data_IF_306886316972
#
_entry.id   IF_306886316972
#
_cell.length_a   1.000
_cell.length_b   1.000
_cell.length_c   1.000
_cell.angle_alpha   90.00
_cell.angle_beta   90.00
_cell.angle_gamma   90.00
#
_symmetry.space_group_name_H-M   'P 1'
#
loop_
_entity.id
_entity.type
_entity.pdbx_description
1 polymer ?
#
# COMPACT_ATOMS: atom_id res chain seq x y z
N UNK A 1 -22.44 -28.74 -20.10
CA UNK A 1 -21.92 -27.63 -20.07
C UNK A 1 -21.50 -27.23 -18.37
N UNK A 2 -20.49 -27.16 -18.72
CA UNK A 2 -19.81 -26.62 -16.82
C UNK A 2 -20.54 -25.31 -16.31
N UNK A 3 -21.67 -25.72 -15.62
CA UNK A 3 -21.96 -24.52 -14.26
C UNK A 3 -20.44 -23.98 -13.92
N UNK A 4 -20.14 -22.96 -14.54
CA UNK A 4 -18.94 -22.60 -14.22
C UNK A 4 -19.69 -21.33 -13.04
N UNK A 5 -19.14 -21.18 -11.96
CA UNK A 5 -19.91 -20.38 -11.19
C UNK A 5 -19.60 -18.45 -11.60
N UNK A 6 -20.40 -17.80 -11.25
CA UNK A 6 -20.20 -16.20 -12.04
C UNK A 6 -19.09 -15.99 -10.62
N UNK A 7 -17.77 -15.32 -11.66
CA UNK A 7 -16.96 -14.87 -11.10
C UNK A 7 -17.26 -14.22 -9.76
N UNK A 8 -18.24 -12.90 -10.35
CA UNK A 8 -18.69 -11.94 -9.53
C UNK A 8 -19.24 -12.53 -8.29
N UNK A 9 -19.78 -13.46 -7.93
CA UNK A 9 -20.15 -14.26 -6.74
C UNK A 9 -18.89 -14.93 -6.57
N UNK A 10 -17.80 -15.55 -7.43
CA UNK A 10 -16.85 -16.11 -6.53
C UNK A 10 -15.42 -14.75 -5.81
N UNK A 11 -15.69 -13.77 -6.40
CA UNK A 11 -14.83 -12.45 -6.07
C UNK A 11 -15.50 -12.01 -4.71
N UNK A 12 -17.01 -12.57 -4.45
CA UNK A 12 -17.77 -11.66 -3.32
C UNK A 12 -18.37 -10.44 -3.55
N UNK A 13 -18.47 -9.77 -4.57
CA UNK A 13 -18.66 -8.46 -5.21
C UNK A 13 -19.87 -8.17 -5.11
N UNK A 14 -20.86 -9.90 -5.99
CA UNK A 14 -21.85 -10.14 -5.99
C UNK A 14 -22.16 -10.19 -3.90
N UNK A 15 -22.82 -9.92 -3.51
CA UNK A 15 -22.92 -10.24 -1.75
C UNK A 15 -22.24 -8.87 -1.09
N UNK A 16 -20.90 -8.72 -0.84
CA UNK A 16 -20.29 -7.63 -0.83
C UNK A 16 -21.10 -5.83 -0.72
N UNK A 17 -20.85 -6.13 -2.48
CA UNK A 17 -21.38 -4.45 -2.98
C UNK A 17 -22.60 -4.71 -3.73
N UNK A 18 -22.62 -5.68 -4.52
CA UNK A 18 -24.18 -5.56 -5.18
C UNK A 18 -24.59 -7.08 -4.86
N UNK A 19 -26.38 -6.66 -5.20
CA UNK A 19 -27.11 -7.99 -5.03
C UNK A 19 -27.27 -8.64 -6.56
N UNK A 20 -27.55 -10.01 -6.22
CA UNK A 20 -27.81 -10.74 -7.44
C UNK A 20 -28.56 -10.28 -8.61
N UNK A 21 -27.95 -10.09 -9.78
CA UNK A 21 -28.77 -9.87 -10.91
C UNK A 21 -28.58 -10.18 -12.33
N UNK A 22 -29.35 -10.06 -13.17
CA UNK A 22 -28.88 -10.32 -14.54
C UNK A 22 -28.06 -9.06 -15.39
N UNK A 23 -26.97 -9.79 -16.02
CA UNK A 23 -26.27 -8.50 -16.74
C UNK A 23 -27.18 -8.54 -18.24
N UNK A 24 -27.08 -6.80 -18.05
CA UNK A 24 -27.96 -6.81 -19.48
C UNK A 24 -27.12 -5.39 -20.64
N UNK A 25 -26.04 -5.26 -19.93
CA UNK A 25 -25.12 -4.56 -21.05
C UNK A 25 -23.78 -5.19 -20.67
N UNK A 26 -22.87 -5.05 -22.17
CA UNK A 26 -22.01 -5.26 -22.29
C UNK A 26 -20.71 -4.13 -21.46
N UNK A 27 -19.57 -4.33 -20.67
CA UNK A 27 -18.52 -3.62 -20.80
C UNK A 27 -17.19 -3.81 -20.41
N UNK A 28 -16.39 -3.26 -21.58
CA UNK A 28 -14.96 -3.60 -21.60
C UNK A 28 -14.00 -2.32 -20.66
N UNK A 29 -13.64 -3.13 -20.41
CA UNK A 29 -12.62 -2.08 -19.37
C UNK A 29 -11.10 -2.40 -19.88
N UNK A 30 -10.40 -1.36 -20.11
CA UNK A 30 -8.67 -0.99 -20.68
C UNK A 30 -7.92 -0.62 -19.69
N UNK A 31 -6.94 -1.04 -19.43
CA UNK A 31 -5.65 -0.67 -19.07
C UNK A 31 -4.46 -0.35 -19.77
N UNK A 32 -3.30 0.74 -19.73
CA UNK A 32 -2.74 0.58 -21.45
C UNK A 32 -2.91 -0.59 -22.10
N UNK A 33 -4.01 -0.41 -22.72
CA UNK A 33 -4.22 -1.21 -24.22
C UNK A 33 -4.47 -2.56 -23.88
N UNK A 34 -4.55 -2.95 -22.35
CA UNK A 34 -4.78 -4.23 -22.09
C UNK A 34 -6.29 -4.75 -21.77
N UNK A 35 -6.88 -5.51 -22.03
CA UNK A 35 -8.17 -5.62 -21.43
C UNK A 35 -8.47 -6.23 -20.18
N UNK A 36 -9.00 -5.90 -19.16
CA UNK A 36 -9.07 -6.94 -18.21
C UNK A 36 -10.44 -7.83 -17.94
N UNK A 37 -9.82 -8.85 -17.43
CA UNK A 37 -10.65 -9.95 -16.86
C UNK A 37 -11.49 -9.85 -15.34
N UNK A 38 -12.67 -10.48 -15.13
CA UNK A 38 -12.99 -10.42 -14.24
C UNK A 38 -11.81 -10.98 -13.23
N UNK A 39 -11.52 -10.54 -11.88
CA UNK A 39 -10.45 -11.47 -11.20
C UNK A 39 -8.54 -11.17 -11.26
N UNK A 40 -8.79 -10.27 -12.60
CA UNK A 40 -7.14 -10.21 -13.08
C UNK A 40 -6.73 -8.93 -11.92
N UNK A 41 -5.16 -9.41 -12.02
CA UNK A 41 -4.56 -9.34 -10.71
C UNK A 41 -3.58 -7.92 -11.61
N UNK A 42 -3.63 -6.64 -10.69
CA UNK A 42 -3.16 -5.68 -11.18
C UNK A 42 -1.93 -5.28 -10.52
N UNK A 43 -1.39 -4.10 -10.52
CA UNK A 43 -0.03 -3.39 -9.89
C UNK A 43 -0.85 -1.95 -9.41
N UNK A 44 -0.14 -1.47 -8.53
CA UNK A 44 -0.47 0.09 -8.24
C UNK A 44 -0.20 0.79 -9.35
N UNK A 45 0.88 0.91 -10.06
CA UNK A 45 1.55 1.25 -11.20
C UNK A 45 0.75 0.91 -12.43
N UNK A 46 -0.08 0.11 -12.68
CA UNK A 46 -0.80 -0.06 -13.88
C UNK A 46 -2.29 0.76 -13.73
N UNK A 47 -2.19 1.08 -12.57
CA UNK A 47 -3.73 2.06 -12.24
C UNK A 47 -3.86 3.21 -12.12
N UNK A 48 -2.24 3.65 -11.78
CA UNK A 48 -2.65 5.08 -11.55
C UNK A 48 -3.03 6.12 -12.84
N UNK A 49 -3.36 5.82 -13.87
CA UNK A 49 -4.02 6.48 -14.75
C UNK A 49 -5.79 5.88 -15.36
N UNK A 50 -6.31 6.53 -14.94
CA UNK A 50 -8.00 6.04 -15.54
C UNK A 50 -7.96 4.92 -16.35
N UNK A 51 -8.94 3.85 -16.18
CA UNK A 51 -9.06 2.75 -17.46
C UNK A 51 -9.86 3.64 -18.51
N UNK A 52 -9.72 2.82 -19.58
CA UNK A 52 -10.84 3.40 -20.99
C UNK A 52 -12.01 2.51 -20.56
N UNK A 53 -13.00 2.91 -20.71
CA UNK A 53 -14.50 2.17 -20.40
C UNK A 53 -15.51 2.38 -21.32
N UNK A 54 -15.71 1.16 -22.27
CA UNK A 54 -16.50 1.10 -23.65
C UNK A 54 -17.64 0.47 -22.84
N UNK A 55 -18.63 0.80 -23.30
CA UNK A 55 -20.30 0.10 -23.44
C UNK A 55 -20.55 0.00 -24.34
N UNK A 56 -21.00 -1.39 -24.74
CA UNK A 56 -21.19 -2.09 -26.02
C UNK A 56 -22.55 -1.88 -26.06
N UNK A 57 -22.85 -0.92 -27.72
CA UNK A 57 -24.60 -1.27 -27.94
C UNK A 57 -24.79 -0.05 -29.06
N UNK A 58 -25.50 -0.22 -29.28
CA UNK A 58 -26.19 0.78 -30.82
C UNK A 58 -26.91 1.83 -30.59
N UNK A 59 -27.77 2.12 -29.16
CA UNK A 59 -28.82 3.30 -28.91
C UNK A 59 -27.87 4.46 -28.35
N UNK A 60 -27.44 5.81 -28.58
CA UNK A 60 -26.96 6.69 -28.39
C UNK A 60 -27.74 7.48 -27.11
N UNK A 61 -29.10 7.24 -26.77
CA UNK A 61 -30.09 7.65 -26.16
C UNK A 61 -29.70 6.49 -24.77
N UNK A 62 -29.41 5.57 -24.74
CA UNK A 62 -29.64 5.14 -23.47
C UNK A 62 -28.10 5.57 -22.58
N UNK A 63 -28.48 6.19 -21.62
CA UNK A 63 -27.06 6.27 -21.16
C UNK A 63 -27.02 5.97 -19.42
N UNK A 64 -25.73 5.60 -19.72
CA UNK A 64 -25.23 5.02 -18.27
C UNK A 64 -24.22 5.68 -17.35
N UNK A 65 -24.73 5.27 -15.80
CA UNK A 65 -23.01 5.81 -14.86
C UNK A 65 -22.66 4.71 -14.33
N UNK A 66 -21.37 4.86 -14.64
CA UNK A 66 -19.93 4.15 -14.28
C UNK A 66 -19.53 4.39 -12.71
N UNK A 67 -19.85 3.28 -11.45
CA UNK A 67 -19.11 3.67 -10.47
C UNK A 67 -17.90 2.30 -10.07
N UNK A 68 -17.08 3.30 -9.60
CA UNK A 68 -15.67 2.34 -8.99
C UNK A 68 -15.33 2.38 -7.66
N UNK A 69 -15.04 1.37 -6.94
CA UNK A 69 -15.83 1.70 -5.89
C UNK A 69 -14.48 0.23 -5.29
N UNK A 70 -14.03 0.43 -3.83
CA UNK A 70 -13.46 -0.21 -3.17
C UNK A 70 -13.92 -1.00 -1.68
N UNK A 71 -14.72 -1.71 -1.97
CA UNK A 71 -14.89 -2.38 -0.80
C UNK A 71 -14.35 -3.01 0.37
N UNK A 72 -12.84 -2.84 0.51
CA UNK A 72 -11.70 -3.59 1.33
C UNK A 72 -10.70 -2.53 1.75
N UNK A 73 -11.14 -1.26 1.66
CA UNK A 73 -10.36 -0.01 2.23
C UNK A 73 -10.78 0.43 3.74
N UNK A 74 -9.59 0.12 4.43
CA UNK A 74 -7.95 0.91 4.34
C UNK A 74 -7.45 -0.68 3.84
N UNK A 75 -7.83 -1.85 4.27
CA UNK A 75 -7.55 -3.65 4.36
C UNK A 75 -8.62 -4.41 4.52
N UNK A 76 -8.40 -5.91 3.59
CA UNK A 76 -9.59 -6.23 3.57
C UNK A 76 -10.19 -7.02 4.95
N UNK A 77 -8.84 -7.15 5.75
CA UNK A 77 -8.86 -7.61 7.46
C UNK A 77 -9.94 -6.63 7.66
N UNK A 78 -9.64 -5.71 7.86
CA UNK A 78 -10.27 -4.37 8.94
C UNK A 78 -10.81 -3.28 7.49
N UNK A 79 -12.46 -3.22 7.50
CA UNK A 79 -12.75 -2.63 6.19
C UNK A 79 -13.66 -1.72 6.77
N UNK A 80 -12.36 -0.43 7.60
CA UNK A 80 -13.46 0.12 8.24
C UNK A 80 -13.91 1.45 7.27
N UNK A 81 -13.40 1.97 5.97
CA UNK A 81 -13.80 2.90 5.10
C UNK A 81 -14.42 2.31 3.84
N UNK A 82 -15.34 0.84 4.31
CA UNK A 82 -15.92 0.33 2.95
C UNK A 82 -17.71 0.98 2.46
N UNK A 83 -18.05 1.26 1.58
CA UNK A 83 -16.93 1.18 0.12
C UNK A 83 -16.16 2.51 0.21
N UNK A 84 -14.88 2.69 -0.19
CA UNK A 84 -14.22 3.64 -0.52
C UNK A 84 -14.37 4.30 -2.55
N UNK A 85 -15.28 5.41 -2.55
CA UNK A 85 -15.27 5.69 -3.90
C UNK A 85 -14.11 6.28 -4.59
N UNK A 86 -13.70 5.69 -5.97
CA UNK A 86 -12.64 5.81 -6.98
C UNK A 86 -13.16 6.84 -7.59
N UNK A 87 -14.07 6.58 -8.30
CA UNK A 87 -14.59 7.04 -9.50
C UNK A 87 -16.16 7.33 -9.65
N UNK A 88 -16.38 8.07 -10.56
CA UNK A 88 -18.00 8.76 -10.87
C UNK A 88 -17.93 8.98 -12.06
N UNK A 89 -18.81 9.02 -12.83
CA UNK A 89 -19.13 9.09 -14.34
C UNK A 89 -20.64 8.93 -14.56
N UNK A 90 -21.10 9.52 -15.28
CA UNK A 90 -22.64 9.52 -15.36
C UNK A 90 -22.64 10.28 -16.92
N UNK A 91 -23.86 10.21 -17.43
CA UNK A 91 -24.30 10.29 -18.91
C UNK A 91 -23.37 9.57 -20.13
N UNK A 92 -22.95 8.87 -19.26
CA UNK A 92 -21.88 7.68 -20.59
C UNK A 92 -22.97 6.99 -21.72
N UNK A 93 -22.42 7.45 -23.02
CA UNK A 93 -24.09 6.81 -24.24
C UNK A 93 -23.36 5.15 -24.49
N UNK A 94 -24.03 4.56 -25.49
CA UNK A 94 -23.97 3.46 -25.29
C UNK A 94 -22.50 3.93 -26.84
N UNK A 95 -21.56 2.78 -27.48
CA UNK A 95 -21.15 3.33 -28.57
C UNK A 95 -21.38 2.05 -29.35
N UNK A 96 -21.39 2.57 -30.82
CA UNK A 96 -21.96 2.17 -31.66
C UNK A 96 -20.76 1.19 -32.25
N UNK A 97 -19.13 1.44 -32.49
CA UNK A 97 -18.47 0.77 -32.61
C UNK A 97 -17.47 0.15 -31.83
N UNK A 98 -17.05 -1.27 -31.54
CA UNK A 98 -15.47 -1.61 -30.73
C UNK A 98 -14.53 -1.49 -31.65
N UNK A 99 -14.47 -0.19 -32.21
CA UNK A 99 -13.34 0.37 -32.91
C UNK A 99 -12.04 1.03 -32.06
N UNK A 100 -11.23 0.23 -31.46
CA UNK A 100 -10.18 0.77 -31.16
C UNK A 100 -9.55 2.05 -31.63
N UNK A 101 -9.55 2.61 -32.59
CA UNK A 101 -8.89 3.16 -33.77
C UNK A 101 -9.51 4.54 -33.13
N UNK A 102 -10.16 5.12 -32.61
CA UNK A 102 -11.01 5.68 -32.27
C UNK A 102 -10.93 6.24 -30.51
N UNK A 103 -9.87 6.71 -30.28
CA UNK A 103 -9.33 6.75 -28.62
C UNK A 103 -10.73 7.16 -27.78
N UNK A 104 -11.79 6.89 -27.77
CA UNK A 104 -12.70 7.86 -26.96
C UNK A 104 -13.03 6.92 -26.15
N UNK A 105 -12.04 7.61 -24.70
CA UNK A 105 -12.13 7.26 -23.33
C UNK A 105 -13.18 7.83 -23.31
N UNK A 106 -14.18 7.14 -22.21
CA UNK A 106 -15.24 7.67 -21.53
C UNK A 106 -16.01 8.79 -22.06
N UNK A 107 -17.26 9.18 -22.77
CA UNK A 107 -17.70 10.58 -23.42
C UNK A 107 -18.90 10.69 -22.13
N UNK A 108 -18.58 10.64 -21.28
CA UNK A 108 -19.69 10.79 -20.24
C UNK A 108 -19.11 12.05 -19.03
N UNK A 109 -20.23 12.35 -18.17
CA UNK A 109 -19.86 13.47 -17.28
C UNK A 109 -19.22 12.87 -15.73
N UNK A 110 -17.88 13.78 -16.01
CA UNK A 110 -16.93 12.90 -14.87
C UNK A 110 -17.29 14.10 -12.93
N UNK A 111 -18.09 13.38 -12.30
CA UNK A 111 -18.96 14.09 -11.10
C UNK A 111 -17.62 13.77 -10.20
N UNK A 112 -17.16 12.86 -9.94
CA UNK A 112 -16.08 12.24 -8.84
C UNK A 112 -14.76 12.14 -9.39
N UNK A 113 -13.78 12.94 -9.52
CA UNK A 113 -12.46 12.70 -10.35
C UNK A 113 -12.43 11.16 -10.01
N UNK A 114 -11.02 10.46 -11.80
CA UNK A 114 -10.88 9.25 -10.65
C UNK A 114 -9.51 9.34 -9.82
N UNK A 115 -9.76 8.79 -8.56
CA UNK A 115 -8.42 8.50 -7.64
C UNK A 115 -7.94 7.16 -7.90
N UNK A 116 -6.84 7.15 -8.20
CA UNK A 116 -6.08 5.89 -8.80
C UNK A 116 -5.88 4.76 -7.04
N UNK A 117 -6.08 3.48 -7.20
CA UNK A 117 -6.26 2.74 -5.76
C UNK A 117 -4.87 2.13 -5.22
N UNK A 118 -4.82 2.60 -4.00
CA UNK A 118 -3.43 2.57 -3.64
C UNK A 118 -3.61 2.03 -1.97
N UNK A 119 -3.71 0.89 -2.51
CA UNK A 119 -3.94 -0.23 -1.47
C UNK A 119 -2.40 -0.70 -0.15
N UNK A 120 -2.23 -0.18 0.63
CA UNK A 120 -1.49 -0.02 1.99
C UNK A 120 -1.14 -1.87 2.14
N UNK A 121 -1.98 -2.23 2.27
CA UNK A 121 -1.79 -3.63 3.43
C UNK A 121 -2.82 -4.52 2.40
N UNK A 122 -2.59 -6.04 2.12
CA UNK A 122 -3.21 -6.97 2.00
C UNK A 122 -4.09 -6.45 0.30
N UNK A 123 -4.97 -7.49 -0.53
CA UNK A 123 -5.67 -7.82 -1.64
C UNK A 123 -6.59 -6.96 -1.84
N UNK A 124 -7.01 -5.78 -2.19
CA UNK A 124 -7.69 -4.95 -2.63
C UNK A 124 -8.77 -5.35 -3.84
N UNK A 125 -9.91 -6.00 -3.57
CA UNK A 125 -11.08 -5.96 -4.71
C UNK A 125 -11.14 -4.82 -5.49
N UNK A 126 -11.10 -4.12 -6.62
CA UNK A 126 -11.60 -2.98 -6.63
C UNK A 126 -12.84 -3.41 -7.99
N UNK A 127 -14.00 -2.90 -7.39
CA UNK A 127 -15.22 -3.36 -8.36
C UNK A 127 -15.49 -2.16 -9.52
N UNK A 128 -16.36 -2.18 -10.66
CA UNK A 128 -16.43 -1.56 -11.80
C UNK A 128 -18.06 -1.68 -11.57
N UNK A 129 -18.74 -1.09 -11.47
CA UNK A 129 -20.27 -1.20 -11.63
C UNK A 129 -20.88 -0.16 -12.71
N UNK A 130 -21.90 -0.75 -13.36
CA UNK A 130 -22.38 0.37 -14.34
C UNK A 130 -23.64 -0.18 -14.04
N UNK A 131 -24.50 1.40 -14.07
CA UNK A 131 -26.10 1.15 -14.03
C UNK A 131 -26.42 1.94 -15.48
N UNK A 132 -27.57 1.69 -15.41
CA UNK A 132 -28.21 2.09 -16.87
C UNK A 132 -29.22 3.64 -16.00
N UNK A 133 -29.17 4.63 -16.82
CA UNK A 133 -30.23 6.14 -16.53
C UNK A 133 -31.38 5.84 -17.15
N UNK A 134 -32.33 6.56 -16.22
CA UNK A 134 -33.65 6.51 -17.21
C UNK A 134 -33.40 8.23 -17.60
N UNK A 135 -32.82 8.97 -16.92
CA UNK A 135 -32.96 10.36 -17.67
C UNK A 135 -31.50 11.06 -17.52
N UNK A 136 -31.41 12.16 -18.09
CA UNK A 136 -29.54 12.39 -17.74
C UNK A 136 -29.70 13.09 -16.65
N UNK A 137 -28.53 13.77 -15.80
CA UNK A 137 -27.83 14.58 -15.40
C UNK A 137 -29.06 14.95 -13.72
N UNK A 138 -29.47 13.31 -13.40
CA UNK A 138 -30.16 13.31 -12.03
C UNK A 138 -29.23 12.89 -11.03
N UNK A 139 -28.02 12.26 -11.73
CA UNK A 139 -26.99 11.94 -10.10
C UNK A 139 -26.04 13.19 -9.76
N UNK A 140 -25.52 13.02 -8.76
CA UNK A 140 -25.15 13.96 -7.80
C UNK A 140 -24.06 13.41 -7.06
N UNK A 141 -22.71 14.22 -6.95
CA UNK A 141 -21.25 13.81 -5.92
C UNK A 141 -21.64 13.60 -4.68
N UNK A 142 -20.94 12.55 -4.03
CA UNK A 142 -21.38 12.68 -2.62
C UNK A 142 -20.15 13.41 -1.92
N UNK A 143 -20.49 13.83 -1.16
CA UNK A 143 -19.59 14.77 -0.35
C UNK A 143 -18.21 14.35 0.52
N UNK A 144 -18.08 13.23 0.40
CA UNK A 144 -17.00 12.00 0.92
C UNK A 144 -16.81 10.73 -0.03
N UNK A 145 -15.67 10.51 -0.13
CA UNK A 145 -14.77 8.89 -1.03
C UNK A 145 -15.45 7.70 0.40
N UNK A 146 -14.66 7.97 1.78
CA UNK A 146 -15.39 6.45 2.57
C UNK A 146 -16.75 6.11 2.94
N UNK A 147 -16.42 5.07 3.46
CA UNK A 147 -18.20 4.36 4.02
C UNK A 147 -19.27 4.81 2.66
N UNK A 148 -19.16 4.89 1.48
CA UNK A 148 -20.27 4.63 0.09
C UNK A 148 -20.16 3.21 0.06
N UNK A 149 -21.96 3.63 -0.31
CA UNK A 149 -22.55 2.51 -0.27
C UNK A 149 -23.62 2.55 -1.54
N UNK A 150 -22.88 2.06 -3.18
CA UNK A 150 -23.28 1.37 -4.27
C UNK A 150 -24.64 0.83 -4.04
N UNK A 151 -25.27 0.36 -3.26
CA UNK A 151 -26.38 -0.13 -3.22
C UNK A 151 -27.59 1.34 -2.90
N UNK A 152 -26.93 2.02 -1.98
CA UNK A 152 -27.96 3.18 -1.31
C UNK A 152 -27.71 4.44 -2.19
N UNK A 153 -26.66 4.45 -3.12
CA UNK A 153 -26.61 5.47 -4.19
C UNK A 153 -27.47 4.83 -5.33
N UNK A 154 -27.56 3.63 -5.77
CA UNK A 154 -28.63 2.86 -7.01
C UNK A 154 -29.64 3.10 -6.21
N UNK A 155 -29.98 3.08 -5.19
CA UNK A 155 -31.86 3.41 -4.85
C UNK A 155 -31.92 4.84 -4.88
N UNK A 156 -31.25 6.04 -3.92
CA UNK A 156 -31.24 7.20 -4.04
C UNK A 156 -31.77 7.93 -5.45
N UNK A 157 -30.86 7.42 -6.23
CA UNK A 157 -30.94 8.03 -7.98
C UNK A 157 -32.06 7.35 -8.92
N UNK A 158 -32.45 6.39 -8.18
CA UNK A 158 -33.30 5.52 -9.15
C UNK A 158 -32.51 4.56 -10.36
N UNK A 159 -31.54 4.68 -10.39
CA UNK A 159 -30.73 3.61 -11.24
C UNK A 159 -31.22 2.08 -11.25
N UNK A 160 -31.89 1.96 -10.33
CA UNK A 160 -31.96 0.40 -10.03
C UNK A 160 -31.34 -0.60 -10.01
N UNK A 161 -31.28 -1.99 -10.66
CA UNK A 161 -30.23 -3.20 -10.89
C UNK A 161 -29.19 -2.78 -11.54
N UNK A 162 -27.65 -3.14 -11.48
CA UNK A 162 -26.79 -3.26 -12.58
C UNK A 162 -26.70 -3.44 -13.81
N UNK A 163 -26.32 -2.76 -15.20
CA UNK A 163 -26.52 -3.92 -16.03
C UNK A 163 -25.08 -4.47 -16.04
N UNK A 164 -24.50 -3.57 -15.77
CA UNK A 164 -23.16 -4.72 -15.98
C UNK A 164 -22.30 -4.29 -14.41
N UNK A 165 -21.31 -5.51 -14.37
CA UNK A 165 -19.85 -5.32 -12.83
C UNK A 165 -18.65 -6.20 -13.40
N UNK A 166 -17.18 -5.67 -13.15
CA UNK A 166 -16.75 -6.04 -13.25
C UNK A 166 -15.80 -5.93 -11.99
N UNK A 167 -14.15 -6.90 -12.21
CA UNK A 167 -13.59 -6.30 -10.81
C UNK A 167 -12.11 -7.05 -11.70
N UNK A 168 -11.36 -6.63 -10.59
CA UNK A 168 -10.38 -6.53 -10.58
C UNK A 168 -9.03 -6.39 -9.25
N UNK A 169 -7.97 -7.57 -9.25
CA UNK A 169 -7.59 -7.52 -7.57
C UNK A 169 -6.27 -6.44 -7.77
N UNK A 170 -6.36 -5.52 -6.80
CA UNK A 170 -5.45 -4.66 -6.70
C UNK A 170 -4.33 -4.86 -5.53
N UNK A 171 -2.77 -4.77 -5.24
CA UNK A 171 -2.28 -5.10 -4.55
C UNK A 171 -1.38 -4.16 -4.34
N UNK A 172 -0.46 -3.91 -2.93
CA UNK A 172 0.67 -2.75 -3.01
C UNK A 172 1.91 -3.12 -3.82
N UNK A 173 2.37 -2.74 -4.76
CA UNK A 173 3.60 -2.55 -5.73
C UNK A 173 4.50 -3.61 -4.25
N UNK A 174 4.62 -5.04 -4.66
CA UNK A 174 5.74 -5.75 -3.99
C UNK A 174 7.40 -5.19 -4.05
N UNK A 175 7.16 -3.92 -3.53
CA UNK A 175 8.64 -3.51 -3.17
C UNK A 175 9.26 -4.58 -1.24
N UNK A 176 9.41 -5.30 -1.64
CA UNK A 176 9.93 -6.58 -0.99
C UNK A 176 10.78 -7.28 -2.04
N UNK A 177 11.38 -6.73 -3.09
CA UNK A 177 12.43 -8.11 -3.88
C UNK A 177 13.54 -6.13 -4.14
N UNK A 178 14.41 -6.63 -3.40
CA UNK A 178 15.66 -5.58 -3.23
C UNK A 178 16.20 -5.16 -4.94
N UNK A 179 16.16 -4.14 -5.55
CA UNK A 179 16.76 -3.27 -5.90
C UNK A 179 16.58 -1.68 -5.64
N UNK A 180 16.97 -1.08 -5.39
CA UNK A 180 17.13 0.20 -4.71
C UNK A 180 17.50 1.06 -6.08
N UNK A 181 16.42 1.88 -6.20
CA UNK A 181 16.94 2.69 -7.13
C UNK A 181 17.82 3.42 -6.45
N UNK A 182 19.01 3.74 -7.39
CA UNK A 182 20.34 4.62 -7.04
C UNK A 182 19.51 5.76 -5.95
N UNK A 183 20.03 5.76 -4.85
CA UNK A 183 19.64 6.33 -3.96
C UNK A 183 20.06 8.31 -3.98
N UNK A 184 18.57 8.78 -4.16
CA UNK A 184 18.79 10.34 -4.32
C UNK A 184 19.04 10.81 -2.79
N UNK A 185 20.77 11.37 -2.86
CA UNK A 185 21.41 12.09 -1.78
C UNK A 185 20.61 13.14 -1.59
N UNK A 186 20.37 12.41 -0.32
CA UNK A 186 20.02 13.79 0.60
C UNK A 186 18.66 13.14 1.73
N UNK A 187 18.38 12.65 1.88
CA UNK A 187 17.50 12.11 3.65
C UNK A 187 18.25 11.34 4.24
N UNK A 188 18.50 11.58 5.60
CA UNK A 188 19.45 10.55 6.51
C UNK A 188 18.09 8.97 6.77
N UNK A 189 18.94 8.27 6.78
CA UNK A 189 18.45 7.07 6.79
C UNK A 189 17.64 6.23 8.23
N UNK A 190 18.31 6.97 9.14
CA UNK A 190 17.51 6.99 10.77
C UNK A 190 16.22 7.83 10.58
N UNK A 191 16.26 9.09 10.15
CA UNK A 191 15.16 9.92 10.28
C UNK A 191 14.01 8.97 9.43
N UNK A 192 14.67 8.49 8.03
CA UNK A 192 13.38 7.93 7.25
C UNK A 192 12.84 6.35 8.02
N UNK A 193 13.84 5.53 9.04
CA UNK A 193 13.61 4.75 9.80
C UNK A 193 12.39 4.94 11.45
N UNK A 194 12.47 6.38 11.38
CA UNK A 194 11.71 6.37 12.58
C UNK A 194 13.19 6.51 13.61
N UNK A 195 13.78 6.24 13.43
CA UNK A 195 14.78 5.65 15.05
C UNK A 195 15.35 6.81 15.61
N UNK A 196 15.68 7.79 14.51
CA UNK A 196 15.40 9.51 15.17
C UNK A 196 13.92 9.77 15.56
N UNK A 197 13.97 10.54 16.97
CA UNK A 197 12.92 10.76 17.28
C UNK A 197 11.80 9.53 18.32
N UNK A 198 11.77 8.27 18.24
CA UNK A 198 11.23 7.57 18.88
C UNK A 198 12.61 6.55 19.44
N UNK A 199 13.94 6.38 19.47
CA UNK A 199 14.92 5.66 19.81
C UNK A 199 16.19 6.81 20.57
N UNK A 200 16.39 7.76 19.37
CA UNK A 200 17.83 8.43 19.37
C UNK A 200 17.15 10.06 19.13
N UNK A 201 17.85 10.95 20.22
CA UNK A 201 17.86 12.36 20.04
C UNK A 201 18.01 12.37 18.75
N UNK A 202 18.07 13.76 18.02
CA UNK A 202 18.55 14.46 17.39
C UNK A 202 19.76 14.78 17.29
N UNK A 203 21.46 13.96 16.61
CA UNK A 203 22.26 14.01 16.59
C UNK A 203 23.37 14.43 15.49
N UNK A 204 24.07 14.60 15.77
CA UNK A 204 25.05 15.40 14.24
C UNK A 204 25.98 13.90 14.60
N UNK A 205 26.04 12.93 13.33
CA UNK A 205 27.36 11.99 12.64
C UNK A 205 28.55 12.42 12.80
N UNK A 206 29.20 12.07 14.04
CA UNK A 206 30.72 12.18 14.17
C UNK A 206 31.68 11.29 13.77
N UNK A 207 31.79 9.76 13.35
CA UNK A 207 32.03 9.01 12.93
C UNK A 207 31.61 7.74 11.82
N UNK A 208 31.49 7.15 11.23
CA UNK A 208 30.91 6.00 10.66
C UNK A 208 30.92 4.53 11.39
N UNK A 209 30.09 4.11 11.23
CA UNK A 209 29.54 2.85 11.73
C UNK A 209 29.69 1.60 10.94
N UNK A 210 30.39 0.76 10.89
CA UNK A 210 29.90 -0.51 9.98
C UNK A 210 29.44 -1.56 10.79
N UNK A 211 28.57 -2.49 10.73
CA UNK A 211 28.19 -3.57 11.40
C UNK A 211 28.11 -4.62 10.57
N UNK A 212 28.82 -5.54 10.49
CA UNK A 212 28.99 -6.99 10.04
C UNK A 212 28.80 -8.19 10.72
N UNK A 213 27.81 -9.02 10.01
CA UNK A 213 27.10 -10.15 10.53
C UNK A 213 28.02 -11.50 9.51
N UNK A 214 28.44 -12.54 10.19
CA UNK A 214 29.30 -13.22 9.29
C UNK A 214 29.99 -12.89 7.81
N UNK A 215 30.66 -11.90 8.21
CA UNK A 215 31.90 -11.32 7.42
C UNK A 215 30.82 -10.48 6.22
N UNK A 216 29.72 -10.11 6.35
CA UNK A 216 28.80 -9.62 5.37
C UNK A 216 28.59 -8.03 6.45
N UNK A 217 28.85 -7.05 5.49
CA UNK A 217 28.54 -5.36 5.96
C UNK A 217 26.91 -5.33 5.85
N UNK A 218 26.00 -4.82 6.91
CA UNK A 218 25.00 -4.76 7.22
C UNK A 218 24.69 -3.04 7.02
N UNK A 219 24.00 -3.20 5.65
CA UNK A 219 23.50 -1.50 5.52
C UNK A 219 22.28 -1.39 5.99
N UNK A 220 22.00 0.15 6.34
CA UNK A 220 20.80 0.73 6.91
C UNK A 220 19.80 0.33 6.39
N UNK A 221 18.52 -0.46 7.08
CA UNK A 221 17.68 -0.61 6.62
C UNK A 221 17.04 -2.21 6.00
N UNK A 222 18.53 -2.99 6.05
CA UNK A 222 18.84 -4.57 5.71
C UNK A 222 17.73 -5.15 6.84
N UNK A 223 17.37 -6.41 5.60
CA UNK A 223 16.50 -7.06 7.01
C UNK A 223 17.03 -8.46 7.03
N UNK A 224 18.03 -8.74 8.21
CA UNK A 224 18.53 -10.19 8.34
C UNK A 224 17.61 -11.32 8.84
N UNK A 225 17.79 -12.34 8.08
CA UNK A 225 17.03 -13.74 8.61
C UNK A 225 17.14 -14.08 10.03
N UNK A 226 16.71 -14.84 10.95
CA UNK A 226 16.81 -15.47 11.74
C UNK A 226 17.84 -15.73 12.37
N UNK A 227 18.46 -16.83 10.97
CA UNK A 227 20.06 -17.46 11.11
C UNK A 227 20.70 -16.80 10.25
N UNK A 228 21.01 -15.68 10.16
CA UNK A 228 21.94 -14.52 10.05
C UNK A 228 22.18 -13.46 11.35
N UNK A 229 21.76 -13.93 12.87
CA UNK A 229 22.44 -13.48 13.70
C UNK A 229 22.73 -14.10 14.54
N UNK A 230 22.81 -15.57 14.83
CA UNK A 230 22.86 -16.19 15.34
C UNK A 230 24.72 -15.95 16.24
N UNK A 231 25.43 -15.49 15.38
CA UNK A 231 26.98 -15.11 15.86
C UNK A 231 26.72 -13.41 16.14
N UNK A 232 27.62 -13.45 17.23
CA UNK A 232 27.68 -11.72 17.60
C UNK A 232 28.14 -10.74 16.29
N UNK A 233 27.55 -9.89 15.91
CA UNK A 233 27.99 -8.73 15.11
C UNK A 233 29.59 -8.08 15.64
N UNK A 234 30.27 -8.38 14.40
CA UNK A 234 31.33 -7.18 14.04
C UNK A 234 31.60 -5.98 14.14
N UNK A 235 31.80 -4.99 14.82
CA UNK A 235 31.61 -3.40 14.43
C UNK A 235 32.66 -2.92 14.60
N UNK A 236 32.96 -2.10 13.22
CA UNK A 236 34.23 -1.02 13.24
C UNK A 236 33.60 0.59 12.78
N UNK A 237 34.45 0.95 13.56
CA UNK A 237 34.09 2.71 13.70
C UNK A 237 35.28 2.90 12.91
N UNK A 238 34.59 3.90 11.92
CA UNK A 238 35.59 4.44 11.15
C UNK A 238 35.53 6.27 11.70
N UNK A 239 36.82 6.94 11.86
CA UNK A 239 36.87 8.05 12.54
C UNK A 239 38.13 8.97 12.05
N UNK A 240 38.09 9.94 11.86
CA UNK A 240 39.22 10.91 11.26
C UNK A 240 40.36 10.67 12.16
N UNK A 241 40.43 10.23 14.00
CA UNK A 241 40.89 10.98 14.47
C UNK A 241 41.28 9.30 15.51
N UNK A 242 42.35 8.76 15.53
CA UNK A 242 42.74 7.92 16.43
C UNK A 242 42.72 8.09 18.18
N UNK A 243 42.74 9.15 18.39
CA UNK A 243 42.29 9.55 19.67
C UNK A 243 40.77 9.38 20.30
N UNK A 244 40.28 9.38 19.60
CA UNK A 244 38.85 9.31 20.40
C UNK A 244 37.91 7.82 19.98
N UNK A 245 37.63 7.78 21.11
CA UNK A 245 37.06 6.59 21.91
C UNK A 245 35.98 6.16 22.10
N UNK A 246 35.12 5.38 21.43
CA UNK A 246 33.81 5.07 21.14
C UNK A 246 33.23 4.02 22.07
N UNK A 247 32.26 3.78 22.56
CA UNK A 247 31.75 3.12 23.98
C UNK A 247 29.90 2.71 22.83
N UNK A 248 30.08 1.45 23.19
CA UNK A 248 28.39 0.19 22.28
C UNK A 248 27.80 -0.04 24.06
N UNK A 249 26.85 1.08 23.30
CA UNK A 249 25.68 0.60 24.67
C UNK A 249 24.50 -0.16 24.23
N UNK A 250 24.46 -1.10 24.81
CA UNK A 250 23.27 -1.82 24.82
C UNK A 250 21.48 -1.83 25.87
N UNK A 251 20.52 -1.49 25.36
CA UNK A 251 19.34 -0.89 26.01
C UNK A 251 19.03 -2.51 26.97
N UNK A 252 18.93 -2.42 28.14
CA UNK A 252 18.84 -3.06 28.67
C UNK A 252 17.67 -3.92 28.78
N UNK A 253 16.99 -5.22 28.82
CA UNK A 253 15.60 -5.83 28.68
C UNK A 253 15.17 -5.63 29.81
N UNK A 254 13.74 -6.24 30.06
CA UNK A 254 12.94 -6.25 31.31
C UNK A 254 13.28 -7.21 32.43
N UNK A 255 14.05 -8.27 32.40
CA UNK A 255 14.43 -9.10 32.24
C UNK A 255 15.80 -9.12 33.64
N UNK A 256 16.60 -7.55 33.23
CA UNK A 256 17.38 -7.61 34.20
C UNK A 256 16.97 -6.74 35.51
N UNK A 257 16.39 -7.40 36.84
CA UNK A 257 16.30 -6.92 37.89
C UNK A 257 17.53 -7.52 38.35
N UNK A 258 18.18 -6.26 39.16
CA UNK A 258 19.52 -6.23 40.16
C UNK A 258 20.92 -6.06 39.50
N UNK A 259 21.54 -4.71 39.86
CA UNK A 259 22.55 -5.06 40.49
C UNK A 259 23.80 -3.94 39.55
N UNK A 260 24.46 -2.70 40.33
CA UNK A 260 25.11 -1.91 39.49
C UNK A 260 26.56 -2.44 39.76
N UNK A 261 27.09 -2.47 38.68
CA UNK A 261 28.41 -2.50 38.18
C UNK A 261 29.00 -4.00 38.66
N UNK A 262 28.75 -4.53 37.65
CA UNK A 262 30.20 -6.10 37.04
C UNK A 262 30.37 -5.77 36.15
N UNK A 263 32.30 -5.85 35.40
CA UNK A 263 33.07 -6.26 34.43
C UNK A 263 32.82 -7.52 34.45
N UNK A 264 33.04 -8.13 33.22
CA UNK A 264 33.58 -9.56 33.15
C UNK A 264 32.53 -10.37 32.40
N UNK A 265 32.82 -11.07 31.39
CA UNK A 265 32.96 -12.94 30.95
C UNK A 265 31.90 -13.35 30.41
N UNK A 266 31.89 -14.00 29.20
CA UNK A 266 31.10 -15.49 28.99
C UNK A 266 31.39 -16.30 30.29
N UNK A 267 29.96 -17.15 30.57
CA UNK A 267 29.88 -18.42 29.76
C UNK A 267 28.29 -18.34 29.58
N UNK A 268 28.18 -19.32 28.88
CA UNK A 268 26.64 -20.37 28.53
C UNK A 268 25.34 -20.22 28.66
N UNK A 269 24.83 -20.95 27.11
CA UNK A 269 23.64 -21.65 26.52
C UNK A 269 22.25 -21.35 27.28
N UNK A 270 21.66 -21.51 26.17
CA UNK A 270 20.11 -21.32 26.12
C UNK A 270 19.30 -20.33 26.00
N UNK A 271 18.05 -20.70 25.84
CA UNK A 271 17.61 -20.34 24.09
C UNK A 271 16.51 -19.03 24.51
N UNK A 272 16.04 -18.42 23.09
CA UNK A 272 14.90 -16.87 23.43
C UNK A 272 15.15 -16.04 23.93
N UNK A 273 15.24 -14.80 23.20
CA UNK A 273 15.36 -13.48 23.65
C UNK A 273 15.54 -12.70 21.86
N UNK A 274 14.19 -11.72 21.84
CA UNK A 274 14.35 -10.66 21.21
C UNK A 274 15.63 -9.71 20.59
N UNK A 275 15.84 -9.66 19.26
CA UNK A 275 17.14 -8.91 18.80
C UNK A 275 17.14 -7.56 19.11
N UNK A 276 18.10 -7.65 20.17
CA UNK A 276 18.71 -6.47 20.88
C UNK A 276 19.36 -5.11 20.08
N UNK A 277 19.01 -3.85 19.90
CA UNK A 277 19.35 -2.89 19.24
C UNK A 277 20.82 -2.83 20.02
N UNK A 278 21.46 -1.99 18.92
CA UNK A 278 23.43 -1.43 19.84
C UNK A 278 22.94 -0.23 19.17
N UNK A 279 23.32 0.70 20.37
CA UNK A 279 23.30 2.17 20.32
C UNK A 279 25.09 2.68 21.13
N UNK A 280 25.80 3.36 19.61
CA UNK A 280 27.20 4.07 20.24
C UNK A 280 27.05 5.50 20.37
N UNK A 281 27.98 5.65 21.54
CA UNK A 281 27.77 6.83 22.26
C UNK A 281 29.12 7.44 22.57
N UNK A 282 29.56 9.01 22.57
CA UNK A 282 30.49 9.52 22.30
C UNK A 282 31.07 10.12 23.47
N UNK A 283 32.38 9.60 24.26
CA UNK A 283 32.56 10.22 25.72
C UNK A 283 32.90 11.44 25.44
N UNK A 284 32.09 12.08 25.69
CA UNK A 284 32.21 13.89 26.55
C UNK A 284 33.27 13.59 27.71
N UNK A 285 34.70 14.03 27.14
CA UNK A 285 35.52 14.61 28.79
C UNK A 285 35.57 16.20 28.69
N UNK A 286 34.62 16.33 29.63
CA UNK A 286 34.23 17.77 30.05
C UNK A 286 35.38 17.70 31.74
N UNK A 287 37.05 18.35 31.52
CA UNK A 287 37.54 18.34 32.53
C UNK A 287 37.09 18.60 33.07
N UNK A 288 37.53 18.54 34.13
CA UNK A 288 37.68 19.09 35.67
C UNK A 288 38.98 18.55 36.30
N UNK A 289 39.96 18.69 36.23
CA UNK A 289 41.13 19.32 36.82
C UNK A 289 41.48 19.92 37.58
N UNK A 290 40.70 19.92 38.54
CA UNK A 290 41.59 21.51 39.48
C UNK A 290 41.48 20.31 40.67
N UNK A 291 42.64 19.88 41.25
CA UNK A 291 43.31 19.87 42.89
C UNK A 291 43.87 21.19 42.50
N UNK A 292 44.47 21.68 43.53
CA UNK A 292 44.47 21.78 44.41
C UNK A 292 42.91 22.03 45.30
#
# INVERSE_FOLDING_TARGET
MSRGRDPLVLGQIVGDVLDPFTRSATMRIMYNNREILNGSRLRQSAVVDKPQVQIEGNDPRKLYTLVMVDPDAPSPNNPTDREYLHWLVTDIPETLDASYETGNIVSGNEIVSYESPRPQAGIHRIALVLFRQQVQQTVHAPGWRQNFSTRDFSAFHNLGLPAAASFFNCQRESGCGGRSRPMSRGRDPLVLGQIVGDVLDPFTRSATMRIMYNNREILTGSRLRQSAVVDKPQVQIEGNDPRKLYTLLRKPTPTDRDSPYRTCALPSASPAASASAWVASKLQHERLLRLP
#
